data_IF_939820307113
#
_entry.id   IF_939820307113
#
_cell.length_a   1.000
_cell.length_b   1.000
_cell.length_c   1.000
_cell.angle_alpha   90.00
_cell.angle_beta   90.00
_cell.angle_gamma   90.00
#
_symmetry.space_group_name_H-M   'P 1'
#
loop_
_entity.id
_entity.type
_entity.pdbx_description
1 polymer ?
#
# COMPACT_ATOMS: atom_id res chain seq x y z
N UNK A 1 -13.46 3.31 11.65
CA UNK A 1 -12.48 3.73 10.99
C UNK A 1 -12.52 2.62 9.38
N UNK A 2 -12.24 3.21 7.87
CA UNK A 2 -12.80 2.57 7.13
C UNK A 2 -11.66 1.24 6.75
N UNK A 3 -10.26 1.28 7.78
CA UNK A 3 -8.84 0.73 7.38
C UNK A 3 -8.86 -0.28 8.52
N UNK A 4 -9.47 -0.74 9.00
CA UNK A 4 -9.97 -1.82 10.48
C UNK A 4 -9.67 -2.99 10.12
N UNK A 5 -8.54 -4.14 10.68
CA UNK A 5 -8.47 -5.43 10.82
C UNK A 5 -9.51 -5.64 11.46
N UNK A 6 -10.49 -6.75 11.16
CA UNK A 6 -11.35 -7.16 11.70
C UNK A 6 -10.67 -8.78 12.53
N UNK A 7 -10.24 -8.53 13.72
CA UNK A 7 -9.68 -9.87 14.56
C UNK A 7 -10.61 -10.84 15.30
N UNK A 8 -11.02 -11.72 15.08
CA UNK A 8 -12.13 -12.59 15.90
C UNK A 8 -11.06 -13.93 16.90
N UNK A 9 -11.88 -13.48 17.95
CA UNK A 9 -11.29 -13.75 19.03
C UNK A 9 -11.00 -15.59 19.20
N UNK A 10 -9.90 -16.29 19.49
CA UNK A 10 -10.36 -17.46 19.59
C UNK A 10 -10.00 -18.25 20.69
N UNK A 11 -10.66 -19.58 21.15
CA UNK A 11 -10.44 -19.76 22.25
C UNK A 11 -8.54 -20.00 22.91
N UNK A 12 -8.31 -19.72 23.90
CA UNK A 12 -7.29 -19.58 25.16
C UNK A 12 -6.29 -17.93 23.97
N UNK A 13 -7.09 -17.12 23.05
CA UNK A 13 -6.31 -15.82 23.24
C UNK A 13 -6.72 -14.80 24.29
N UNK A 14 -5.88 -14.34 24.72
CA UNK A 14 -5.28 -13.40 25.60
C UNK A 14 -5.53 -11.50 25.36
N UNK A 15 -5.59 -11.01 26.06
CA UNK A 15 -4.98 -9.34 25.40
C UNK A 15 -3.39 -9.54 25.10
N UNK A 16 -2.96 -10.01 25.77
CA UNK A 16 -1.41 -10.16 25.82
C UNK A 16 -0.71 -10.91 24.71
N UNK A 17 -1.33 -12.37 24.32
CA UNK A 17 -0.68 -13.34 23.11
C UNK A 17 -1.51 -12.25 21.88
N UNK A 18 -2.50 -11.67 21.74
CA UNK A 18 -3.03 -10.82 20.77
C UNK A 18 -2.21 -10.10 20.20
N UNK A 19 -1.64 -9.00 21.12
CA UNK A 19 -0.53 -8.03 21.22
C UNK A 19 0.69 -8.55 20.76
N UNK A 20 1.11 -9.47 21.42
CA UNK A 20 2.45 -9.44 21.32
C UNK A 20 2.86 -10.40 19.91
N UNK A 21 1.44 -11.02 19.16
CA UNK A 21 1.71 -11.87 18.10
C UNK A 21 1.26 -10.55 17.01
N UNK A 22 0.08 -10.22 17.31
CA UNK A 22 -0.04 -9.12 16.00
C UNK A 22 0.06 -7.70 15.97
N UNK A 23 0.70 -7.16 16.85
CA UNK A 23 0.48 -5.70 16.96
C UNK A 23 1.97 -5.13 17.08
N UNK A 24 2.11 -4.01 16.81
CA UNK A 24 3.87 -3.34 16.43
C UNK A 24 3.98 -3.25 17.62
N UNK A 25 3.75 -3.13 18.93
CA UNK A 25 4.15 -2.53 20.43
C UNK A 25 2.63 -3.31 21.23
N UNK A 26 3.28 -3.84 22.69
CA UNK A 26 2.19 -4.31 23.43
C UNK A 26 1.66 -2.81 24.22
N UNK A 27 2.01 -1.66 24.30
CA UNK A 27 1.38 -0.39 24.12
C UNK A 27 0.00 -0.17 23.75
N UNK A 28 -0.15 -0.92 22.15
CA UNK A 28 -1.33 -0.26 21.76
C UNK A 28 -2.59 -1.09 22.65
N UNK A 29 -2.24 -2.25 23.63
CA UNK A 29 -3.33 -3.21 24.09
C UNK A 29 -4.61 -2.20 24.64
N UNK A 30 -3.79 -1.21 25.97
CA UNK A 30 -5.14 -0.27 26.75
C UNK A 30 -5.51 1.01 25.45
N UNK A 31 -4.94 0.84 24.51
CA UNK A 31 -5.87 1.78 23.18
C UNK A 31 -6.50 0.89 22.48
N UNK A 32 -6.29 -0.27 21.91
CA UNK A 32 -7.36 -1.05 21.69
C UNK A 32 -8.69 -1.48 22.37
N UNK A 33 -8.49 -1.79 24.23
CA UNK A 33 -9.17 -1.93 24.65
C UNK A 33 -10.23 -0.60 24.87
N UNK A 34 -10.09 0.50 24.62
CA UNK A 34 -10.58 1.57 24.99
C UNK A 34 -11.16 1.47 23.10
N UNK A 35 -10.48 0.97 22.69
CA UNK A 35 -11.23 1.50 20.69
C UNK A 35 -12.67 0.63 20.43
N UNK A 36 -12.07 -0.55 21.24
CA UNK A 36 -13.26 -2.10 20.92
C UNK A 36 -14.14 -1.57 22.41
N UNK A 37 -14.08 -0.68 23.22
CA UNK A 37 -15.00 -0.53 24.39
C UNK A 37 -15.22 -1.62 25.38
N UNK A 38 -13.94 -2.64 25.59
CA UNK A 38 -13.45 -3.87 26.45
C UNK A 38 -14.05 -3.43 27.45
N UNK A 39 -14.77 -3.89 28.53
CA UNK A 39 -15.17 -3.87 29.70
C UNK A 39 -14.02 -4.50 30.81
N UNK A 40 -13.52 -5.92 30.26
CA UNK A 40 -13.05 -6.82 31.07
C UNK A 40 -12.23 -7.52 30.12
N UNK A 41 -10.62 -7.22 30.12
CA UNK A 41 -9.60 -7.46 29.18
C UNK A 41 -9.28 -9.17 29.48
N UNK A 42 -10.05 -9.68 30.54
CA UNK A 42 -9.12 -10.92 30.90
C UNK A 42 -10.16 -12.15 30.31
N UNK A 43 -11.13 -11.58 30.25
CA UNK A 43 -12.50 -12.53 30.28
C UNK A 43 -13.44 -11.82 28.50
N UNK A 44 -12.65 -11.83 27.86
CA UNK A 44 -12.82 -11.59 25.95
C UNK A 44 -13.37 -13.29 25.59
N UNK A 45 -14.91 -13.22 25.12
CA UNK A 45 -15.47 -14.47 24.92
C UNK A 45 -14.67 -14.83 23.20
N UNK A 46 -14.58 -16.24 23.03
CA UNK A 46 -13.88 -16.41 21.98
C UNK A 46 -15.03 -16.24 20.65
N UNK A 47 -14.98 -15.95 19.24
CA UNK A 47 -16.10 -15.55 18.46
C UNK A 47 -16.14 -14.04 18.59
N UNK A 48 -15.38 -13.06 19.88
CA UNK A 48 -15.49 -11.52 19.82
C UNK A 48 -14.67 -10.91 18.63
N UNK A 49 -15.08 -9.72 17.87
CA UNK A 49 -15.03 -9.57 16.63
C UNK A 49 -14.53 -7.75 17.19
N UNK A 50 -12.11 -7.91 17.16
CA UNK A 50 -11.84 -7.10 18.11
C UNK A 50 -11.78 -6.18 16.41
N UNK A 51 -11.90 -4.76 16.45
CA UNK A 51 -11.56 -3.83 15.66
C UNK A 51 -10.13 -3.48 15.78
N UNK A 52 -9.12 -3.79 15.03
CA UNK A 52 -7.55 -3.66 14.77
C UNK A 52 -7.27 -2.50 13.91
N UNK A 53 -6.88 -1.29 14.36
CA UNK A 53 -6.51 -0.18 13.28
C UNK A 53 -5.27 -0.37 12.21
N UNK A 54 -5.48 -0.61 11.34
CA UNK A 54 -4.05 -1.05 10.35
C UNK A 54 -3.01 -0.53 10.91
N UNK A 55 -2.47 0.78 10.87
CA UNK A 55 -1.60 1.31 11.44
C UNK A 55 -0.73 0.64 13.10
N UNK A 56 -1.47 -0.18 13.53
CA UNK A 56 -1.26 -0.80 14.56
C UNK A 56 -0.60 -2.21 14.58
N UNK A 57 -0.94 -3.14 13.28
CA UNK A 57 -0.69 -4.25 12.45
C UNK A 57 0.63 -4.47 12.37
N UNK A 58 1.27 -5.72 12.92
CA UNK A 58 2.56 -6.24 12.91
C UNK A 58 3.15 -6.68 11.07
N UNK A 59 3.66 -5.90 10.15
CA UNK A 59 3.85 -6.30 8.68
C UNK A 59 5.55 -6.43 8.82
N UNK A 60 5.53 -7.05 7.63
CA UNK A 60 7.30 -7.88 7.03
C UNK A 60 7.16 -7.60 5.61
N UNK A 61 8.18 -7.22 5.52
CA UNK A 61 8.71 -6.76 4.51
C UNK A 61 8.87 -7.48 3.45
N UNK A 62 7.99 -7.37 1.81
CA UNK A 62 8.43 -8.66 1.16
C UNK A 62 8.83 -8.56 -0.27
N UNK A 63 9.52 -9.13 -0.92
CA UNK A 63 9.83 -9.24 -2.46
C UNK A 63 8.54 -9.04 -2.93
N UNK A 64 8.48 -8.33 -3.88
CA UNK A 64 7.61 -8.04 -5.27
C UNK A 64 8.33 -8.57 -6.55
N UNK A 65 7.66 -9.80 -7.32
CA UNK A 65 8.00 -10.67 -8.16
C UNK A 65 8.01 -9.70 -9.76
N UNK A 66 8.64 -9.96 -10.43
CA UNK A 66 8.37 -9.62 -12.04
C UNK A 66 7.58 -10.83 -12.48
N UNK A 67 6.36 -10.87 -13.10
CA UNK A 67 5.50 -11.76 -13.39
C UNK A 67 6.09 -11.73 -15.12
N UNK A 68 5.97 -10.36 -15.44
CA UNK A 68 6.04 -10.28 -17.04
C UNK A 68 6.77 -9.31 -17.60
N UNK A 69 7.52 -9.11 -18.27
CA UNK A 69 8.48 -7.88 -18.80
C UNK A 69 8.34 -8.12 -19.99
N UNK A 70 8.16 -6.87 -20.90
CA UNK A 70 8.40 -6.47 -22.25
C UNK A 70 9.49 -5.39 -22.44
N UNK A 71 10.30 -4.90 -23.37
CA UNK A 71 11.22 -4.13 -23.46
C UNK A 71 12.03 -3.75 -22.78
N UNK A 72 13.11 -2.47 -22.67
CA UNK A 72 13.86 -2.17 -21.61
C UNK A 72 13.18 -1.61 -20.29
N UNK A 73 13.71 -2.22 -19.34
CA UNK A 73 13.35 -2.04 -18.47
C UNK A 73 13.94 -1.99 -17.22
N UNK A 74 14.58 -1.30 -16.31
CA UNK A 74 15.34 -1.20 -15.41
C UNK A 74 15.24 -0.72 -13.70
N UNK A 75 15.73 -1.04 -12.85
CA UNK A 75 15.17 -0.73 -11.50
C UNK A 75 16.88 -0.31 -11.02
N UNK A 76 16.54 0.77 -10.01
CA UNK A 76 17.78 1.68 -9.39
C UNK A 76 17.48 1.40 -8.09
N UNK A 77 18.49 0.42 -7.44
CA UNK A 77 18.39 0.16 -5.93
C UNK A 77 19.73 1.41 -5.33
N UNK A 78 19.58 1.96 -4.28
CA UNK A 78 21.00 2.89 -3.65
C UNK A 78 21.77 3.28 -4.94
N UNK A 79 21.42 3.92 -6.40
CA UNK A 79 22.17 4.51 -7.09
C UNK A 79 22.48 3.63 -7.67
N UNK A 80 22.34 2.01 -7.97
CA UNK A 80 22.64 1.20 -8.86
C UNK A 80 21.96 1.00 -9.51
N UNK A 81 22.17 0.90 -11.27
CA UNK A 81 21.08 0.59 -12.10
C UNK A 81 20.95 -0.74 -12.53
N UNK A 82 20.65 -1.43 -12.40
CA UNK A 82 19.94 -2.94 -12.92
C UNK A 82 19.08 -3.07 -14.25
N UNK A 83 19.52 -4.13 -14.97
CA UNK A 83 18.49 -4.51 -16.19
C UNK A 83 17.81 -5.47 -15.92
N UNK A 84 16.65 -5.81 -15.64
CA UNK A 84 15.47 -6.30 -14.97
C UNK A 84 15.25 -7.90 -16.19
N UNK A 85 14.55 -8.93 -15.52
CA UNK A 85 14.74 -9.91 -16.28
C UNK A 85 13.60 -10.15 -15.60
N UNK A 86 12.59 -11.25 -16.37
CA UNK A 86 11.00 -11.87 -15.83
C UNK A 86 11.33 -12.93 -14.92
N UNK A 87 10.88 -13.09 -13.37
CA UNK A 87 11.23 -14.10 -12.37
C UNK A 87 11.85 -13.41 -11.50
N UNK A 88 12.46 -12.17 -12.18
CA UNK A 88 13.39 -11.64 -10.88
C UNK A 88 12.76 -10.99 -9.87
N UNK A 89 13.20 -10.45 -8.61
CA UNK A 89 12.21 -9.79 -7.47
C UNK A 89 12.75 -8.06 -7.52
N UNK A 90 12.26 -7.35 -6.91
CA UNK A 90 12.61 -6.19 -6.37
C UNK A 90 11.76 -5.59 -5.06
N UNK A 91 12.70 -5.18 -4.29
CA UNK A 91 12.73 -4.81 -2.44
C UNK A 91 11.74 -3.30 -2.54
N UNK A 92 11.46 -2.93 -1.38
CA UNK A 92 11.11 -1.53 -1.39
C UNK A 92 11.71 -0.74 -0.84
N UNK A 93 11.75 0.48 -1.46
CA UNK A 93 13.06 1.32 -1.91
C UNK A 93 13.46 1.54 -3.49
N UNK A 94 12.83 0.05 -4.22
CA UNK A 94 13.69 0.66 -5.53
C UNK A 94 12.38 1.49 -6.54
N UNK A 95 13.49 2.13 -7.48
CA UNK A 95 13.06 2.95 -8.07
C UNK A 95 13.07 2.24 -9.38
N UNK A 96 11.68 2.11 -10.59
CA UNK A 96 11.67 1.28 -11.95
C UNK A 96 11.63 2.65 -12.52
N UNK A 97 12.28 1.84 -13.70
CA UNK A 97 12.27 3.07 -15.37
C UNK A 97 11.84 1.65 -16.17
N UNK A 98 11.01 1.88 -17.39
CA UNK A 98 10.53 1.37 -18.33
C UNK A 98 10.94 2.81 -19.74
N UNK A 99 11.40 2.38 -20.48
CA UNK A 99 11.85 3.07 -21.85
C UNK A 99 10.50 2.77 -22.64
N UNK A 100 10.11 3.86 -23.62
CA UNK A 100 9.58 3.83 -24.46
C UNK A 100 8.56 2.38 -25.08
N UNK A 101 9.28 1.29 -25.04
CA UNK A 101 9.26 0.04 -25.41
C UNK A 101 8.85 -0.81 -24.27
N UNK A 102 9.41 -0.23 -22.80
CA UNK A 102 9.30 -1.05 -21.95
C UNK A 102 7.91 -1.08 -21.08
N UNK A 103 7.68 -2.30 -20.19
CA UNK A 103 6.31 -2.39 -19.62
C UNK A 103 6.53 -4.31 -18.75
N UNK A 104 5.93 -3.75 -17.75
CA UNK A 104 6.29 -5.18 -16.83
C UNK A 104 5.13 -4.87 -15.72
N UNK A 105 5.03 -6.50 -15.34
CA UNK A 105 3.94 -6.77 -14.67
C UNK A 105 4.55 -7.28 -13.12
N UNK A 106 3.96 -6.51 -11.96
CA UNK A 106 4.34 -6.80 -10.55
C UNK A 106 3.20 -7.76 -9.65
N UNK A 107 3.69 -8.72 -9.37
CA UNK A 107 2.56 -9.12 -8.19
C UNK A 107 3.31 -9.11 -6.57
N UNK A 108 2.43 -8.32 -6.38
CA UNK A 108 2.56 -7.88 -5.02
C UNK A 108 2.12 -8.91 -3.64
N UNK A 109 2.73 -8.37 -2.51
CA UNK A 109 2.68 -9.49 -1.54
C UNK A 109 1.12 -10.24 -1.05
N UNK A 110 0.30 -9.31 -1.12
CA UNK A 110 -0.94 -9.48 -1.07
C UNK A 110 -1.94 -10.25 -2.27
N UNK A 111 -1.19 -10.79 -3.40
CA UNK A 111 -1.65 -10.47 -4.74
C UNK A 111 -2.32 -9.90 -5.48
N UNK A 112 -2.06 -8.79 -5.26
CA UNK A 112 -2.54 -7.84 -6.29
C UNK A 112 -1.40 -7.62 -7.61
N UNK A 113 -1.81 -7.39 -8.51
CA UNK A 113 -1.02 -6.97 -9.62
C UNK A 113 -1.19 -6.00 -10.17
N UNK A 114 0.07 -5.20 -10.47
CA UNK A 114 0.06 -3.81 -11.47
C UNK A 114 1.34 -4.34 -12.45
N UNK A 115 0.52 -3.95 -13.60
CA UNK A 115 1.44 -3.78 -14.81
C UNK A 115 1.47 -2.03 -15.01
N UNK A 116 3.00 -1.72 -15.05
CA UNK A 116 3.60 -0.40 -15.38
C UNK A 116 3.81 -0.33 -16.73
N UNK A 117 3.35 0.53 -16.96
CA UNK A 117 3.35 1.20 -18.66
C UNK A 117 4.72 1.44 -19.26
N UNK A 118 4.45 1.83 -20.67
CA UNK A 118 5.99 2.51 -21.11
C UNK A 118 6.21 4.09 -20.97
N UNK A 119 7.38 4.67 -20.34
CA UNK A 119 7.90 5.60 -20.21
C UNK A 119 7.21 6.24 -18.84
N UNK A 120 7.39 5.17 -17.92
CA UNK A 120 6.88 5.71 -16.57
C UNK A 120 8.25 5.33 -15.93
N UNK A 121 8.30 6.07 -14.52
CA UNK A 121 9.17 6.45 -13.24
C UNK A 121 8.12 5.91 -12.22
N UNK A 122 8.43 4.59 -11.77
CA UNK A 122 7.38 4.06 -10.19
C UNK A 122 8.39 3.89 -9.24
N UNK A 123 8.02 4.25 -7.90
CA UNK A 123 8.86 4.16 -6.89
C UNK A 123 7.93 3.07 -6.14
N UNK A 124 8.43 2.19 -5.87
CA UNK A 124 7.89 1.01 -4.65
C UNK A 124 8.16 1.35 -3.44
N UNK A 125 7.36 1.94 -2.72
CA UNK A 125 7.68 3.11 -1.50
C UNK A 125 7.47 1.54 -0.74
N UNK A 126 6.63 0.91 -0.01
CA UNK A 126 6.60 -0.39 0.71
C UNK A 126 6.15 -1.17 0.21
N UNK A 127 6.59 -2.28 0.38
CA UNK A 127 5.54 -3.88 -0.06
C UNK A 127 5.51 -4.39 1.14
N UNK A 128 4.78 -4.67 1.97
CA UNK A 128 4.87 -5.38 3.08
C UNK A 128 3.52 -6.34 2.92
N UNK A 129 3.97 -7.42 3.84
CA UNK A 129 2.35 -8.46 3.93
C UNK A 129 2.49 -8.46 5.49
N UNK A 130 0.72 -8.17 6.20
CA UNK A 130 0.45 -8.21 7.51
C UNK A 130 0.64 -9.25 7.74
N UNK A 131 0.73 -9.71 8.94
CA UNK A 131 0.92 -11.08 10.04
C UNK A 131 -0.04 -11.46 10.19
N UNK A 132 -1.07 -10.41 11.17
CA UNK A 132 -2.45 -11.06 11.08
C UNK A 132 -3.30 -11.70 10.29
N UNK A 133 -3.03 -11.37 8.94
CA UNK A 133 -3.90 -11.64 7.57
C UNK A 133 -3.41 -11.94 6.25
N UNK A 134 -4.03 -11.79 5.22
CA UNK A 134 -3.18 -11.83 3.92
C UNK A 134 -3.12 -10.76 2.94
N UNK A 135 -3.36 -9.68 4.03
CA UNK A 135 -3.49 -8.42 3.31
C UNK A 135 -2.13 -7.33 3.58
N UNK A 136 -1.78 -6.69 2.24
CA UNK A 136 -0.73 -5.90 2.37
C UNK A 136 -0.78 -4.67 2.64
N UNK A 137 0.07 -4.36 3.19
CA UNK A 137 0.94 -2.60 3.09
C UNK A 137 1.44 -2.42 2.02
N UNK A 138 0.92 -1.56 0.35
CA UNK A 138 1.38 -1.52 -0.53
C UNK A 138 1.42 -0.17 -0.78
N UNK A 139 2.57 0.63 -1.00
CA UNK A 139 2.32 2.06 -1.24
C UNK A 139 3.54 2.16 -2.13
N UNK A 140 3.08 3.26 -3.60
CA UNK A 140 3.98 3.56 -4.79
C UNK A 140 4.42 4.30 -4.98
N UNK A 141 4.94 5.38 -5.39
CA UNK A 141 5.05 6.89 -5.51
C UNK A 141 5.28 6.33 -7.61
N UNK A 142 4.28 7.13 -7.79
CA UNK A 142 4.16 7.17 -9.40
C UNK A 142 4.77 9.04 -9.84
N UNK A 143 6.09 8.74 -10.40
CA UNK A 143 6.43 9.86 -10.50
C UNK A 143 6.28 11.03 -12.20
N UNK A 144 6.41 9.52 -12.94
CA UNK A 144 5.28 9.98 -14.77
C UNK A 144 5.45 8.45 -14.77
N UNK A 145 4.31 8.82 -15.92
CA UNK A 145 3.72 7.51 -16.59
C UNK A 145 2.31 7.36 -16.25
N UNK A 146 2.17 5.56 -16.62
CA UNK A 146 1.23 4.74 -15.85
C UNK A 146 1.48 3.73 -15.38
N UNK A 147 0.56 3.41 -14.32
CA UNK A 147 0.20 1.95 -13.53
C UNK A 147 -0.84 1.52 -13.71
N UNK A 148 -1.76 0.33 -14.02
CA UNK A 148 -3.02 -0.51 -14.21
C UNK A 148 -3.12 -1.30 -13.34
N UNK A 149 -3.58 -1.44 -12.39
CA UNK A 149 -3.45 -1.89 -10.65
C UNK A 149 -4.74 -2.96 -10.83
N UNK A 150 -4.98 -4.48 -10.67
CA UNK A 150 -5.84 -5.28 -10.34
C UNK A 150 -5.77 -5.76 -8.81
N UNK A 151 -6.15 -4.92 -7.89
CA UNK A 151 -5.79 -4.96 -6.24
C UNK A 151 -7.07 -6.21 -5.41
N UNK A 152 -6.73 -7.20 -5.15
CA UNK A 152 -7.29 -7.57 -4.26
C UNK A 152 -8.32 -7.18 -3.42
N UNK A 153 -9.42 -7.37 -3.34
CA UNK A 153 -10.12 -7.16 -2.28
C UNK A 153 -10.33 -8.04 -0.65
N UNK A 154 -9.22 -7.36 0.03
CA UNK A 154 -8.91 -8.06 1.26
C UNK A 154 -9.44 -6.79 2.33
N UNK A 155 -11.32 -6.24 2.15
CA UNK A 155 -11.29 -5.06 3.33
C UNK A 155 -11.36 -5.62 4.82
N UNK A 156 -11.69 -6.71 4.91
CA UNK A 156 -11.44 -7.05 6.36
C UNK A 156 -9.76 -7.69 6.42
N UNK A 157 -9.09 -7.68 5.91
CA UNK A 157 -7.50 -7.86 6.01
C UNK A 157 -6.53 -6.97 6.57
N UNK A 158 -7.42 -5.73 7.21
CA UNK A 158 -6.13 -4.18 7.12
C UNK A 158 -5.28 -4.14 6.31
N UNK A 159 -5.47 -4.52 5.13
CA UNK A 159 -4.56 -4.25 4.24
C UNK A 159 -4.79 -2.99 3.12
N UNK A 160 -3.48 -2.32 2.56
CA UNK A 160 -3.57 -0.90 2.18
C UNK A 160 -3.03 -0.55 0.79
N UNK A 161 -3.80 -0.31 -0.16
CA UNK A 161 -2.91 0.17 -1.47
C UNK A 161 -2.99 1.55 -1.56
N UNK A 162 -2.24 2.20 -1.71
CA UNK A 162 -1.79 4.09 -2.12
C UNK A 162 -0.79 3.88 -2.81
N UNK A 163 -1.07 4.99 -3.61
CA UNK A 163 -0.23 5.53 -5.08
C UNK A 163 -0.22 6.76 -5.14
N UNK A 164 0.58 7.37 -4.85
CA UNK A 164 1.38 9.04 -4.46
C UNK A 164 1.71 9.42 -6.03
N UNK A 165 1.39 10.45 -6.79
CA UNK A 165 2.06 11.07 -7.67
C UNK A 165 2.08 12.77 -7.20
N UNK A 166 3.16 13.10 -7.91
CA UNK A 166 3.35 14.69 -7.23
C UNK A 166 1.89 15.62 -7.49
N UNK A 167 1.12 15.19 -8.51
CA UNK A 167 -0.27 16.28 -8.40
C UNK A 167 -1.08 15.29 -7.10
N UNK A 168 -1.05 14.41 -6.68
CA UNK A 168 -2.19 13.96 -5.60
C UNK A 168 -1.89 12.61 -5.01
N UNK A 169 -2.94 12.05 -4.57
CA UNK A 169 -2.68 10.82 -3.43
C UNK A 169 -4.26 9.71 -4.46
N UNK A 170 -4.23 8.79 -4.69
CA UNK A 170 -4.71 7.69 -4.81
C UNK A 170 -4.89 6.31 -3.63
N UNK A 171 -5.72 6.35 -3.00
CA UNK A 171 -6.32 5.20 -1.89
C UNK A 171 -7.54 4.37 -2.71
N UNK A 172 -6.65 3.03 -2.30
CA UNK A 172 -7.68 2.42 -3.12
C UNK A 172 -8.02 0.90 -2.77
N UNK A 173 -9.54 0.45 -3.10
CA UNK A 173 -9.97 -0.95 -2.30
C UNK A 173 -10.49 -1.75 -2.91
N UNK A 174 -9.80 -3.17 -3.17
CA UNK A 174 -10.56 -4.05 -4.08
C UNK A 174 -10.83 -3.73 -5.18
N UNK A 175 -10.26 -3.04 -5.76
CA UNK A 175 -10.83 -2.75 -7.45
C UNK A 175 -10.00 -2.55 -8.54
N UNK A 176 -9.83 -2.66 -10.03
CA UNK A 176 -9.20 -2.43 -11.03
C UNK A 176 -9.11 -1.16 -11.38
N UNK A 177 -8.26 -0.18 -11.64
CA UNK A 177 -7.88 1.12 -11.96
C UNK A 177 -6.47 1.21 -12.61
N UNK A 178 -7.12 2.55 -13.45
CA UNK A 178 -5.49 2.95 -13.80
C UNK A 178 -5.16 4.77 -13.31
N UNK A 179 -4.08 4.61 -12.89
CA UNK A 179 -3.15 5.73 -12.18
C UNK A 179 -2.28 6.39 -13.44
N UNK A 180 -2.76 7.50 -14.10
CA UNK A 180 -1.56 8.34 -14.96
C UNK A 180 -0.89 9.95 -14.01
N UNK A 181 0.10 9.92 -14.70
CA UNK A 181 0.67 11.17 -13.92
C UNK A 181 1.44 11.98 -15.43
N UNK A 182 1.30 12.85 -15.82
CA UNK A 182 1.53 13.27 -16.85
C UNK A 182 1.46 14.79 -16.83
N UNK A 183 2.76 15.49 -16.66
CA UNK A 183 2.95 17.40 -16.67
C UNK A 183 2.08 18.31 -15.69
N UNK A 184 1.99 17.16 -14.09
CA UNK A 184 1.37 17.62 -13.09
C UNK A 184 -0.42 17.28 -13.46
N UNK A 185 -0.58 16.61 -13.88
CA UNK A 185 -1.50 16.33 -14.13
C UNK A 185 -2.07 14.75 -13.46
N UNK A 186 -2.38 14.68 -12.70
CA UNK A 186 -3.28 13.15 -12.25
C UNK A 186 -4.69 12.47 -12.92
N UNK A 187 -4.41 11.37 -13.52
CA UNK A 187 -5.69 11.14 -13.68
C UNK A 187 -6.04 9.98 -13.09
N UNK A 188 -7.57 9.52 -12.52
CA UNK A 188 -7.36 7.98 -12.81
C UNK A 188 -8.42 7.38 -13.03
N UNK A 189 -8.78 6.28 -13.11
CA UNK A 189 -9.80 5.56 -14.21
C UNK A 189 -10.21 4.46 -13.55
N UNK A 190 -11.27 4.17 -12.67
CA UNK A 190 -11.69 3.50 -12.33
C UNK A 190 -12.29 2.63 -13.42
N UNK A 191 -12.01 0.85 -13.19
CA UNK A 191 -12.41 -0.30 -14.27
C UNK A 191 -13.55 -0.85 -13.82
N UNK A 192 -12.98 -1.01 -12.17
CA UNK A 192 -13.91 -1.64 -11.47
C UNK A 192 -13.77 -1.67 -10.37
N UNK A 193 -14.99 -1.48 -9.48
CA UNK A 193 -15.03 -1.08 -7.96
C UNK A 193 -14.86 0.21 -7.46
N UNK A 194 -14.75 0.50 -6.55
CA UNK A 194 -14.72 2.38 -6.05
C UNK A 194 -13.06 2.82 -6.05
N UNK A 195 -12.76 3.74 -6.04
CA UNK A 195 -11.25 4.42 -5.70
C UNK A 195 -11.75 6.07 -5.21
N UNK A 196 -11.24 5.98 -4.26
CA UNK A 196 -10.61 7.80 -3.40
C UNK A 196 -9.52 8.00 -3.89
N UNK A 197 -9.46 9.21 -4.96
CA UNK A 197 -8.43 10.27 -5.36
C UNK A 197 -9.09 11.47 -4.74
N UNK A 198 -7.47 11.84 -4.39
CA UNK A 198 -7.47 13.29 -3.60
C UNK A 198 -6.61 13.95 -4.31
N UNK A 199 -6.42 15.32 -4.64
CA UNK A 199 -5.73 15.98 -5.37
C UNK A 199 -4.56 17.22 -4.18
N UNK A 200 -3.10 16.93 -4.48
CA UNK A 200 -2.83 18.21 -3.81
C UNK A 200 -3.39 19.57 -4.23
N UNK A 201 -3.48 20.05 -3.57
CA UNK A 201 -3.91 21.93 -4.00
C UNK A 201 -2.36 22.26 -4.55
N UNK A 202 -2.73 22.95 -5.77
CA UNK A 202 -1.75 23.86 -5.95
C UNK A 202 -0.73 24.86 -5.02
N UNK A 203 0.19 24.34 -4.66
CA UNK A 203 0.69 25.39 -3.33
C UNK A 203 0.71 26.91 -3.83
N UNK A 204 0.26 27.32 -2.95
CA UNK A 204 0.13 28.98 -3.09
C UNK A 204 1.89 29.23 -3.24
N UNK A 205 2.38 29.80 -4.46
CA UNK A 205 3.99 30.66 -4.55
C UNK A 205 2.90 31.72 -3.52
N UNK A 206 4.77 31.92 -2.76
CA UNK A 206 4.29 32.96 -1.60
C UNK A 206 4.49 34.29 -2.73
N UNK A 207 3.24 35.03 -1.67
CA UNK A 207 3.38 36.46 -2.00
C UNK A 207 4.70 37.22 -1.69
N UNK A 208 5.22 37.34 -2.01
CA UNK A 208 6.13 38.47 -1.74
C UNK A 208 5.86 39.75 -1.66
N UNK A 209 5.81 40.22 0.28
CA UNK A 209 5.02 41.37 0.18
C UNK A 209 6.49 42.18 0.52
N UNK A 210 6.26 43.06 -0.79
CA UNK A 210 7.11 44.21 -0.51
C UNK A 210 6.71 45.06 0.16
N UNK A 211 7.89 45.52 1.27
CA UNK A 211 7.40 46.56 2.23
C UNK A 211 8.41 47.76 1.61
N UNK A 212 7.90 48.80 1.41
CA UNK A 212 8.72 50.08 1.58
C UNK A 212 8.52 50.52 2.93
#
# INVERSE_FOLDING_TARGET
AADDYIYVVRAGDSPWNITTRYLKSIDHWPQLQQYNRIISPDTIPPGTQLRIPAGWLRSRARPVRITDLQGQVEVLNRGVAQMLERGMTIVEGSLLRTGANGSLTLLLPDGSRSLVGPDTELRLSTARQIEASSGGQIKMELLRGYVENKVTDKRKSGGRFIIDTPSGVTAVRGTRFRVTEAGRVLRTETLEGEVVASAVPPGRDGDMVDHQ
#
